data_IF_465989043661
#
_entry.id   IF_465989043661
#
_cell.length_a   1.000
_cell.length_b   1.000
_cell.length_c   1.000
_cell.angle_alpha   90.00
_cell.angle_beta   90.00
_cell.angle_gamma   90.00
#
_symmetry.space_group_name_H-M   'P 1'
#
loop_
_entity.id
_entity.type
_entity.pdbx_description
1 polymer ?
#
# COMPACT_ATOMS: atom_id res chain seq x y z
N UNK A 1 2.76 -3.49 -1.07
CA UNK A 1 1.67 -4.87 -0.66
C UNK A 1 0.80 -5.11 -0.36
N UNK A 2 -0.43 -5.73 -0.59
CA UNK A 2 -1.34 -6.07 -0.51
C UNK A 2 -1.51 -6.52 1.23
N UNK A 3 -0.68 -7.09 1.99
CA UNK A 3 -0.17 -7.12 3.26
C UNK A 3 -0.39 -5.54 3.85
N UNK A 4 0.31 -4.90 3.78
CA UNK A 4 0.34 -3.77 4.31
C UNK A 4 -0.56 -2.87 3.98
N UNK A 5 -1.42 -3.11 3.03
CA UNK A 5 -3.15 -2.50 2.67
C UNK A 5 -3.93 -2.94 3.65
N UNK A 6 -4.34 -3.91 3.56
CA UNK A 6 -5.17 -4.91 4.83
C UNK A 6 -4.70 -4.47 6.28
N UNK A 7 -3.82 -4.92 6.52
CA UNK A 7 -2.79 -3.97 7.90
C UNK A 7 -3.44 -2.87 8.65
N UNK A 8 -3.01 -1.92 7.65
CA UNK A 8 -3.86 0.10 7.97
C UNK A 8 -4.99 -0.27 7.76
N UNK A 9 -5.79 -0.53 7.15
CA UNK A 9 -6.82 -0.81 6.91
C UNK A 9 -8.06 -1.58 7.71
N UNK A 10 -7.90 -2.53 8.45
CA UNK A 10 -7.99 -3.02 10.27
C UNK A 10 -7.33 -1.84 11.15
N UNK A 11 -6.93 -1.25 11.27
CA UNK A 11 -5.84 -0.66 12.18
C UNK A 11 -6.80 1.08 11.96
N UNK A 12 -7.15 1.41 11.08
CA UNK A 12 -8.21 2.85 10.57
C UNK A 12 -9.55 2.52 10.90
N UNK A 13 -9.89 1.45 11.02
CA UNK A 13 -11.51 0.69 11.42
C UNK A 13 -12.16 1.76 11.07
N UNK A 14 -12.19 1.61 9.53
CA UNK A 14 -13.17 2.38 8.91
C UNK A 14 -13.22 1.56 7.65
N UNK A 15 -14.45 0.62 7.45
CA UNK A 15 -15.26 -0.36 7.12
C UNK A 15 -15.33 0.61 5.45
N UNK A 16 -15.78 1.59 5.45
CA UNK A 16 -16.88 2.33 4.38
C UNK A 16 -15.57 3.21 3.31
N UNK A 17 -14.59 2.94 3.78
CA UNK A 17 -13.43 4.21 3.49
C UNK A 17 -12.56 3.83 2.16
N UNK A 18 -12.03 4.14 1.00
CA UNK A 18 -11.88 3.89 0.12
C UNK A 18 -10.35 4.16 0.11
N UNK A 19 -9.23 3.06 0.66
CA UNK A 19 -7.94 3.11 0.52
C UNK A 19 -7.05 3.58 -0.82
N UNK A 20 -6.38 4.98 -0.49
CA UNK A 20 -5.86 5.43 -1.65
C UNK A 20 -4.27 5.01 -2.10
N UNK A 21 -3.50 4.55 -2.90
CA UNK A 21 -2.15 4.63 -3.17
C UNK A 21 -1.62 5.54 -4.68
N UNK A 22 -1.35 6.85 -4.31
CA UNK A 22 -0.23 6.88 -5.37
C UNK A 22 0.82 6.29 -5.38
N UNK A 23 0.74 5.23 -6.68
CA UNK A 23 1.95 4.43 -6.88
C UNK A 23 1.42 2.85 -7.48
N UNK A 24 2.13 1.95 -7.13
CA UNK A 24 2.14 0.51 -7.54
C UNK A 24 1.48 -0.17 -6.55
N UNK A 25 0.53 -0.96 -6.60
CA UNK A 25 -0.35 -1.93 -5.41
C UNK A 25 0.57 -3.43 -6.29
N UNK A 26 1.70 -4.26 -5.01
CA UNK A 26 1.88 -5.54 -5.66
C UNK A 26 1.31 -6.46 -5.09
N UNK A 27 1.12 -7.59 -5.19
CA UNK A 27 0.46 -8.69 -4.49
C UNK A 27 1.46 -9.21 -3.34
N UNK A 28 0.86 -10.22 -2.62
CA UNK A 28 1.52 -10.43 -1.40
C UNK A 28 0.83 -11.85 -1.06
N UNK A 29 1.72 -12.80 -1.19
CA UNK A 29 1.15 -14.47 -0.81
C UNK A 29 1.33 -14.83 -0.21
N UNK A 30 1.82 -14.24 1.38
CA UNK A 30 1.96 -14.45 2.16
C UNK A 30 0.24 -14.16 3.15
N UNK A 31 0.16 -13.05 2.83
CA UNK A 31 -1.82 -12.82 2.84
C UNK A 31 -2.16 -13.98 2.19
N UNK A 32 -2.93 -14.32 3.41
CA UNK A 32 -3.87 -15.46 2.71
C UNK A 32 -5.58 -14.99 2.33
N UNK A 33 -6.45 -14.75 3.29
CA UNK A 33 -7.50 -13.88 3.06
C UNK A 33 -7.02 -12.27 3.10
N UNK A 34 -7.57 -12.21 1.58
CA UNK A 34 -8.06 -10.47 1.51
C UNK A 34 -9.35 -9.69 1.85
N UNK A 35 -9.26 -9.01 2.76
CA UNK A 35 -10.47 -8.09 2.99
C UNK A 35 -11.41 -7.19 2.25
N UNK A 36 -12.72 -7.75 2.33
CA UNK A 36 -13.10 -6.29 1.38
C UNK A 36 -12.66 -5.01 1.14
N UNK A 37 -12.23 -4.47 0.30
CA UNK A 37 -11.97 -3.32 0.53
C UNK A 37 -11.96 -2.87 -1.06
N UNK A 38 -12.01 -1.09 -1.21
CA UNK A 38 -12.39 -0.74 -2.32
C UNK A 38 -10.96 0.28 -2.42
N UNK A 39 -10.69 -0.15 -3.37
CA UNK A 39 -8.66 0.16 -3.55
C UNK A 39 -8.98 1.41 -4.38
N UNK A 40 -8.03 2.78 -4.83
CA UNK A 40 -7.57 3.94 -5.65
C UNK A 40 -6.58 3.12 -5.94
N UNK A 41 -5.39 3.02 -6.59
CA UNK A 41 -3.98 3.33 -7.36
C UNK A 41 -4.17 3.93 -8.45
N UNK A 42 -3.13 3.65 -8.53
CA UNK A 42 -2.43 3.86 -10.33
C UNK A 42 -1.70 3.21 -11.28
N UNK A 43 -1.23 2.13 -10.25
CA UNK A 43 -1.11 0.76 -11.23
C UNK A 43 -1.63 -0.33 -9.73
N UNK A 44 -2.05 -1.02 -10.44
CA UNK A 44 -2.18 -2.79 -10.06
C UNK A 44 -1.70 -3.85 -10.76
N UNK A 45 -0.64 -4.34 -9.91
CA UNK A 45 -0.28 -5.92 -10.88
C UNK A 45 -1.34 -6.67 -10.97
N UNK A 46 -1.36 -7.49 -12.18
CA UNK A 46 -3.27 -8.43 -12.48
C UNK A 46 -3.45 -9.13 -11.45
N UNK A 47 -1.89 -9.70 -10.39
CA UNK A 47 -2.06 -10.81 -9.64
C UNK A 47 -2.85 -10.00 -8.43
N UNK A 48 -2.65 -9.33 -7.74
CA UNK A 48 -3.31 -8.45 -7.01
C UNK A 48 -4.71 -7.53 -7.15
N UNK A 49 -5.30 -7.22 -8.42
CA UNK A 49 -6.05 -6.99 -8.88
C UNK A 49 -6.88 -8.59 -8.73
N UNK A 50 -6.69 -9.65 -9.51
CA UNK A 50 -7.42 -10.93 -9.13
C UNK A 50 -8.16 -11.32 -7.88
N UNK A 51 -6.76 -10.75 -6.85
CA UNK A 51 -7.49 -11.21 -5.23
C UNK A 51 -7.98 -10.32 -4.80
N UNK A 52 -7.94 -9.22 -4.85
CA UNK A 52 -8.80 -7.84 -4.35
C UNK A 52 -10.20 -8.23 -5.37
N UNK A 53 -10.25 -8.61 -6.26
CA UNK A 53 -11.94 -8.66 -7.18
C UNK A 53 -12.45 -10.25 -6.25
N UNK A 54 -11.51 -11.19 -5.97
CA UNK A 54 -11.94 -11.87 -5.35
C UNK A 54 -12.33 -12.01 -4.22
N UNK A 55 -11.74 -11.01 -3.73
CA UNK A 55 -12.28 -10.57 -1.51
C UNK A 55 -13.35 -10.28 -1.99
N UNK A 56 -13.94 -10.08 -2.91
CA UNK A 56 -15.51 -9.14 -3.23
C UNK A 56 -15.12 -7.64 -2.89
N UNK A 57 -13.70 -7.13 -3.25
CA UNK A 57 -13.37 -5.89 -3.31
C UNK A 57 -13.68 -5.14 -4.91
N UNK A 58 -13.04 -3.83 -4.94
CA UNK A 58 -13.12 -3.13 -5.85
C UNK A 58 -12.08 -2.12 -6.18
N UNK A 59 -11.30 -2.57 -7.31
CA UNK A 59 -10.48 -1.36 -7.69
C UNK A 59 -10.56 -0.10 -8.77
N UNK A 60 -10.27 0.99 -8.30
CA UNK A 60 -10.82 2.31 -8.79
C UNK A 60 -9.71 2.49 -9.37
N UNK A 61 -9.64 4.15 -10.60
CA UNK A 61 -9.00 5.22 -10.75
C UNK A 61 -8.90 6.32 -10.09
N UNK A 62 -8.22 6.56 -10.60
CA UNK A 62 -7.90 8.21 -10.18
C UNK A 62 -9.44 9.04 -10.09
N UNK A 63 -9.43 8.98 -11.47
CA UNK A 63 -10.72 9.48 -12.43
C UNK A 63 -12.05 8.62 -12.15
N UNK A 64 -12.28 7.99 -11.76
CA UNK A 64 -13.47 7.52 -10.96
C UNK A 64 -13.29 7.89 -9.54
N UNK A 65 -12.03 8.30 -8.82
CA UNK A 65 -12.15 8.51 -7.58
C UNK A 65 -12.54 10.04 -7.09
N UNK A 66 -12.18 10.86 -8.62
CA UNK A 66 -12.35 12.17 -8.34
C UNK A 66 -13.76 12.53 -8.70
N UNK A 67 -14.52 11.62 -9.10
CA UNK A 67 -15.55 11.74 -9.75
C UNK A 67 -17.09 11.43 -7.99
N UNK A 68 -16.44 10.63 -7.57
CA UNK A 68 -17.11 8.96 -6.47
C UNK A 68 -16.81 10.76 -5.02
N UNK A 69 -15.89 11.31 -5.38
CA UNK A 69 -15.33 11.61 -3.85
C UNK A 69 -14.24 12.93 -4.10
N UNK A 70 -15.10 13.96 -4.68
CA UNK A 70 -14.20 15.29 -5.06
C UNK A 70 -13.26 16.05 -4.56
N UNK A 71 -13.92 15.84 -3.05
CA UNK A 71 -12.88 16.29 -1.68
C UNK A 71 -12.46 15.56 -0.83
N UNK A 72 -12.18 14.20 -1.37
CA UNK A 72 -11.24 12.79 -0.52
C UNK A 72 -12.15 13.03 0.54
N UNK A 73 -12.98 13.02 0.95
CA UNK A 73 -13.93 12.09 2.23
C UNK A 73 -13.75 10.78 2.41
N UNK A 74 -13.47 10.59 3.57
CA UNK A 74 -13.35 8.80 3.52
C UNK A 74 -12.87 8.23 2.88
N UNK A 75 -11.67 8.90 2.35
CA UNK A 75 -10.32 7.74 1.86
C UNK A 75 -9.19 8.27 2.77
N UNK A 76 -8.48 7.21 3.02
CA UNK A 76 -7.17 6.79 3.68
C UNK A 76 -6.04 6.33 3.00
N UNK A 77 -5.59 7.86 3.27
CA UNK A 77 -4.18 8.17 1.96
C UNK A 77 -3.16 7.26 2.45
N UNK A 78 -2.38 5.99 1.77
CA UNK A 78 -1.05 5.62 2.16
C UNK A 78 0.03 5.57 1.41
N UNK A 79 0.83 5.24 2.05
CA UNK A 79 2.33 6.01 1.20
C UNK A 79 3.35 4.50 1.49
N UNK A 80 3.57 4.01 0.66
CA UNK A 80 4.52 2.62 0.89
C UNK A 80 6.14 3.12 1.32
N UNK A 81 6.62 2.09 2.39
CA UNK A 81 7.76 2.35 2.36
C UNK A 81 9.17 2.62 1.65
N UNK A 82 9.74 3.96 1.80
CA UNK A 82 10.85 4.49 0.95
C UNK A 82 11.82 3.88 1.38
N UNK A 83 12.25 3.71 2.98
CA UNK A 83 13.54 3.48 3.29
C UNK A 83 13.55 1.78 3.08
N UNK A 84 12.60 1.33 2.30
CA UNK A 84 13.60 -0.21 2.10
C UNK A 84 14.06 -0.56 1.06
N UNK A 85 14.81 0.58 0.21
CA UNK A 85 15.70 0.59 -1.12
C UNK A 85 16.97 -0.13 -0.62
N UNK A 86 17.73 -0.31 -0.98
CA UNK A 86 18.66 -0.99 -0.65
C UNK A 86 19.90 0.42 -0.64
N UNK A 87 20.13 1.06 -1.25
CA UNK A 87 20.51 2.57 -1.32
C UNK A 87 20.45 3.00 0.15
N UNK A 88 19.50 2.85 1.15
CA UNK A 88 19.49 3.19 2.50
C UNK A 88 19.99 2.31 3.28
N UNK A 89 20.17 1.07 2.72
CA UNK A 89 21.57 0.22 3.74
C UNK A 89 22.74 0.98 3.67
N UNK A 90 23.05 1.90 2.61
CA UNK A 90 24.26 2.42 2.96
C UNK A 90 24.23 3.61 3.21
N UNK A 91 23.39 4.30 3.48
CA UNK A 91 23.06 5.38 4.06
C UNK A 91 23.96 5.89 6.04
N UNK A 92 23.75 6.36 6.18
CA UNK A 92 23.92 6.42 7.98
C UNK A 92 25.91 6.39 8.10
N UNK A 93 25.87 6.63 9.55
CA UNK A 93 27.49 6.39 9.95
C UNK A 93 28.53 5.47 9.29
N UNK A 94 29.50 5.76 8.82
CA UNK A 94 30.48 5.15 8.53
C UNK A 94 30.72 4.04 9.10
N UNK A 95 30.83 2.89 8.36
CA UNK A 95 31.41 1.41 8.78
C UNK A 95 32.12 1.29 9.93
N UNK A 96 33.36 1.86 9.70
CA UNK A 96 34.24 2.19 10.61
C UNK A 96 33.78 2.26 12.60
N UNK A 97 32.54 3.03 12.68
CA UNK A 97 32.37 3.45 13.89
C UNK A 97 31.61 2.42 14.46
N UNK A 98 32.07 2.45 15.68
CA UNK A 98 31.09 1.56 17.04
C UNK A 98 29.24 1.47 16.57
N UNK A 99 28.88 0.47 16.54
CA UNK A 99 27.42 -0.20 16.98
C UNK A 99 27.00 0.68 14.97
N UNK A 100 27.63 1.01 14.45
CA UNK A 100 26.90 0.63 12.92
C UNK A 100 26.59 -0.72 12.14
N UNK A 101 25.36 -0.06 11.51
CA UNK A 101 24.70 -1.36 10.74
C UNK A 101 24.75 -0.95 9.18
N UNK A 102 25.79 0.31 8.87
CA UNK A 102 25.49 0.69 7.40
C UNK A 102 26.07 -0.58 6.56
N UNK A 103 25.16 -0.75 5.38
CA UNK A 103 25.85 -2.12 4.62
C UNK A 103 27.22 -1.91 3.70
N UNK A 104 28.35 -2.27 3.81
CA UNK A 104 29.42 -2.24 3.17
C UNK A 104 28.87 -2.27 1.61
#
# INVERSE_FOLDING_TARGET
>A
SLQRIARFFKAANQPNSTVVVVGIVTDDARLLVVPKLTLCALHVTQTARKRILKGGGEVLTFDQLALASPTGKNTLLLQGKSTARTAYNHFDKARSVPHSRTRP
#
